data_IF_315445175742
#
_entry.id   IF_315445175742
#
_cell.length_a   1.000
_cell.length_b   1.000
_cell.length_c   1.000
_cell.angle_alpha   90.00
_cell.angle_beta   90.00
_cell.angle_gamma   90.00
#
_symmetry.space_group_name_H-M   'P 1'
#
loop_
_entity.id
_entity.type
_entity.pdbx_description
1 polymer ?
#
# COMPACT_ATOMS: atom_id res chain seq x y z
N UNK A 1 -69.62 -11.87 10.22
CA UNK A 1 -68.56 -12.91 9.47
C UNK A 1 -67.66 -12.07 8.87
N UNK A 2 -66.78 -12.03 9.77
CA UNK A 2 -65.63 -12.82 9.13
C UNK A 2 -64.84 -12.68 8.20
N UNK A 3 -63.45 -12.10 7.65
CA UNK A 3 -62.32 -12.21 8.55
C UNK A 3 -61.04 -11.51 7.58
N UNK A 4 -60.84 -10.74 8.40
CA UNK A 4 -59.31 -9.87 8.32
C UNK A 4 -58.00 -11.45 8.27
N UNK A 5 -56.98 -10.82 6.61
CA UNK A 5 -55.42 -11.17 8.17
C UNK A 5 -55.14 -9.79 7.78
N UNK A 6 -54.26 -9.40 8.40
CA UNK A 6 -52.89 -8.19 8.51
C UNK A 6 -51.80 -8.89 7.53
N UNK A 7 -51.47 -7.92 6.68
CA UNK A 7 -49.84 -7.90 7.05
C UNK A 7 -49.72 -6.63 7.82
N UNK A 8 -48.71 -6.76 8.78
CA UNK A 8 -47.98 -5.81 9.67
C UNK A 8 -46.11 -5.70 8.45
N UNK A 9 -45.99 -4.30 8.21
CA UNK A 9 -44.21 -4.14 8.16
C UNK A 9 -44.19 -2.98 8.74
N UNK A 10 -43.25 -2.00 9.23
CA UNK A 10 -42.04 -1.51 9.80
C UNK A 10 -41.14 -1.47 8.43
N UNK A 11 -40.39 -0.68 8.42
CA UNK A 11 -40.29 0.76 8.84
C UNK A 11 -40.39 1.26 7.57
N UNK A 12 -40.34 2.78 7.78
CA UNK A 12 -40.49 4.14 6.57
C UNK A 12 -38.37 4.52 6.54
N UNK A 13 -38.18 4.23 5.80
CA UNK A 13 -36.22 5.05 5.79
C UNK A 13 -37.03 6.45 5.64
N UNK A 14 -36.32 7.21 6.56
CA UNK A 14 -36.15 8.67 7.10
C UNK A 14 -35.25 9.57 6.12
N UNK A 15 -36.13 9.73 5.12
CA UNK A 15 -35.97 10.88 3.78
C UNK A 15 -35.65 11.94 4.71
N UNK A 16 -33.95 12.53 4.87
CA UNK A 16 -33.87 13.26 5.67
C UNK A 16 -34.02 14.92 4.83
N UNK A 17 -34.95 16.05 5.05
CA UNK A 17 -35.01 17.03 5.49
C UNK A 17 -33.97 17.66 4.41
N UNK A 18 -34.24 18.08 3.15
CA UNK A 18 -33.06 19.36 2.67
C UNK A 18 -32.75 20.54 3.46
N UNK A 19 -33.68 20.46 4.16
CA UNK A 19 -32.65 21.82 5.09
C UNK A 19 -32.04 21.51 5.82
N UNK A 20 -31.88 20.06 6.36
CA UNK A 20 -30.66 19.67 7.34
C UNK A 20 -29.50 18.77 6.59
N UNK A 21 -29.21 19.37 5.64
CA UNK A 21 -27.73 18.63 4.54
C UNK A 21 -26.91 20.01 4.69
N UNK A 22 -25.24 20.10 4.86
CA UNK A 22 -24.45 20.71 5.00
C UNK A 22 -24.56 21.60 4.19
N UNK A 23 -24.25 23.06 4.48
CA UNK A 23 -24.13 23.64 2.98
C UNK A 23 -22.61 24.48 2.96
N UNK A 24 -22.64 24.54 1.61
CA UNK A 24 -21.38 25.14 1.34
C UNK A 24 -21.09 26.35 1.83
N UNK A 25 -20.13 27.61 2.65
CA UNK A 25 -20.04 28.91 2.76
C UNK A 25 -21.12 29.84 1.57
N UNK A 26 -20.87 29.15 0.39
CA UNK A 26 -21.81 29.73 -0.59
C UNK A 26 -23.22 30.05 -0.77
N UNK A 27 -24.18 29.10 0.57
CA UNK A 27 -25.26 29.04 0.53
C UNK A 27 -25.76 27.66 -0.51
N UNK A 28 -24.80 27.37 -1.48
CA UNK A 28 -25.18 26.42 -2.15
C UNK A 28 -24.91 24.90 -1.73
N UNK A 29 -26.29 23.94 -2.31
CA UNK A 29 -25.79 22.59 -1.69
C UNK A 29 -24.59 21.69 -2.55
N UNK A 30 -23.35 21.25 -2.84
CA UNK A 30 -22.87 20.83 -3.76
C UNK A 30 -23.82 19.76 -3.72
N UNK A 31 -23.36 19.46 -5.20
CA UNK A 31 -23.72 17.77 -5.91
C UNK A 31 -23.98 16.88 -5.32
N UNK A 32 -22.57 16.15 -4.91
CA UNK A 32 -22.30 15.36 -4.12
C UNK A 32 -23.16 14.82 -3.06
N UNK A 33 -23.38 16.26 -2.23
CA UNK A 33 -24.59 15.85 -0.81
C UNK A 33 -25.78 15.57 -1.15
N UNK A 34 -26.50 15.86 -2.56
CA UNK A 34 -27.46 15.85 -2.91
C UNK A 34 -27.23 13.96 -3.29
N UNK A 35 -26.84 13.34 -4.24
CA UNK A 35 -26.51 12.91 -4.63
C UNK A 35 -26.36 11.48 -3.29
N UNK A 36 -25.95 11.74 -2.29
CA UNK A 36 -25.39 10.92 -1.02
C UNK A 36 -26.66 10.33 -0.23
N UNK A 37 -27.18 11.86 0.13
CA UNK A 37 -29.08 11.57 0.20
C UNK A 37 -29.54 10.90 -0.18
N UNK A 38 -29.31 11.14 -1.68
CA UNK A 38 -30.53 10.07 -2.60
C UNK A 38 -30.17 8.51 -2.78
N UNK A 39 -28.82 8.71 -2.41
CA UNK A 39 -28.28 6.85 -2.41
C UNK A 39 -27.47 6.20 -4.12
N UNK A 40 -26.99 7.67 -4.81
CA UNK A 40 -26.13 7.98 -6.03
C UNK A 40 -25.41 7.80 -6.01
N UNK A 41 -24.09 6.96 -6.19
CA UNK A 41 -23.33 6.61 -7.02
C UNK A 41 -22.66 7.93 -8.12
N UNK A 42 -21.59 8.60 -7.67
CA UNK A 42 -21.20 9.83 -8.61
C UNK A 42 -20.41 9.44 -9.44
N UNK A 43 -20.17 9.55 -10.68
CA UNK A 43 -19.38 9.12 -11.57
C UNK A 43 -18.31 10.32 -12.31
N UNK A 44 -17.55 11.01 -11.99
CA UNK A 44 -17.08 12.31 -12.22
C UNK A 44 -16.46 12.43 -13.87
N UNK A 45 -17.08 13.19 -14.64
CA UNK A 45 -16.85 13.56 -15.78
C UNK A 45 -15.29 14.20 -16.21
N UNK A 46 -13.81 13.39 -16.22
CA UNK A 46 -12.44 14.19 -16.19
C UNK A 46 -12.47 15.55 -17.31
N UNK A 47 -12.31 16.94 -16.68
CA UNK A 47 -11.59 17.91 -17.25
C UNK A 47 -10.61 17.86 -18.12
N UNK A 48 -10.28 19.02 -18.56
CA UNK A 48 -8.77 18.14 -19.47
C UNK A 48 -7.71 18.74 -18.75
N UNK A 49 -6.65 17.76 -18.63
CA UNK A 49 -5.46 17.99 -17.94
C UNK A 49 -4.86 19.28 -17.68
N UNK A 50 -4.23 19.45 -16.82
CA UNK A 50 -3.45 20.75 -16.00
C UNK A 50 -1.84 21.17 -16.92
N UNK A 51 -1.05 21.82 -17.04
CA UNK A 51 -0.16 22.10 -17.91
C UNK A 51 1.22 21.70 -16.78
N UNK A 52 1.19 21.24 -16.07
CA UNK A 52 2.50 19.75 -15.35
C UNK A 52 1.95 18.50 -16.07
N UNK A 53 0.91 18.02 -15.48
CA UNK A 53 0.68 16.78 -16.59
C UNK A 53 0.87 16.90 -17.93
N UNK A 54 0.33 18.11 -18.77
CA UNK A 54 0.76 18.33 -20.31
C UNK A 54 2.08 17.83 -20.43
N UNK A 55 3.09 18.70 -19.74
CA UNK A 55 5.06 18.53 -20.13
C UNK A 55 4.87 17.57 -19.30
N UNK A 56 4.78 16.53 -18.05
CA UNK A 56 5.27 15.49 -18.32
C UNK A 56 4.56 14.76 -19.47
N UNK A 57 3.88 14.52 -20.12
CA UNK A 57 2.66 13.80 -21.09
C UNK A 57 3.37 13.79 -22.47
N UNK A 58 4.02 14.81 -22.41
CA UNK A 58 4.72 15.45 -23.83
C UNK A 58 6.40 14.80 -23.63
N UNK A 59 6.99 15.04 -22.51
CA UNK A 59 8.36 14.12 -22.18
C UNK A 59 8.72 12.35 -22.61
N UNK A 60 7.33 12.08 -21.97
CA UNK A 60 7.12 10.40 -22.60
C UNK A 60 6.12 10.24 -24.03
N UNK A 61 5.71 11.14 -24.34
CA UNK A 61 5.50 10.39 -26.15
C UNK A 61 6.57 10.70 -26.73
N UNK A 62 7.98 11.08 -26.46
CA UNK A 62 9.15 11.18 -27.02
C UNK A 62 10.09 10.26 -26.25
N UNK A 63 9.82 9.79 -25.27
CA UNK A 63 10.49 8.50 -24.87
C UNK A 63 9.91 6.85 -25.98
N UNK A 64 8.60 6.67 -25.56
CA UNK A 64 8.07 5.62 -26.51
C UNK A 64 8.50 5.36 -27.48
N UNK A 65 8.50 6.50 -28.13
CA UNK A 65 9.23 6.37 -29.84
C UNK A 65 10.57 5.82 -29.90
N UNK A 66 11.41 6.38 -28.96
CA UNK A 66 12.96 5.65 -28.78
C UNK A 66 13.05 4.23 -28.23
N UNK A 67 12.29 3.79 -27.29
CA UNK A 67 11.90 2.41 -26.61
C UNK A 67 11.42 1.51 -27.45
N UNK A 68 10.82 2.18 -28.56
CA UNK A 68 9.86 1.29 -29.87
C UNK A 68 11.43 1.51 -30.99
N UNK A 69 12.41 1.78 -31.06
CA UNK A 69 13.42 1.82 -31.67
C UNK A 69 14.30 1.09 -31.19
N UNK A 70 14.42 1.46 -29.71
CA UNK A 70 15.46 0.01 -28.97
C UNK A 70 15.11 -1.45 -29.32
N UNK A 71 14.20 -1.39 -29.15
CA UNK A 71 13.53 -3.16 -28.92
C UNK A 71 13.28 -3.89 -30.68
N UNK A 72 13.35 -3.19 -31.39
CA UNK A 72 13.70 -3.62 -32.62
C UNK A 72 15.37 -3.91 -32.89
N UNK A 73 16.53 -4.16 -32.06
CA UNK A 73 17.46 -4.65 -32.41
C UNK A 73 18.19 -5.40 -31.54
N UNK A 74 17.25 -6.06 -30.50
CA UNK A 74 17.71 -6.75 -29.71
C UNK A 74 17.08 -8.46 -29.03
N UNK A 75 18.05 -9.55 -30.52
CA UNK A 75 18.01 -10.42 -30.18
C UNK A 75 18.95 -11.24 -29.90
N UNK A 76 19.02 -11.87 -28.79
CA UNK A 76 19.73 -13.45 -28.02
C UNK A 76 19.29 -13.18 -26.38
N UNK A 77 19.30 -14.22 -25.60
CA UNK A 77 19.30 -15.71 -25.91
C UNK A 77 19.86 -16.33 -25.44
N UNK A 78 19.60 -16.68 -23.85
CA UNK A 78 19.54 -17.29 -22.98
C UNK A 78 21.22 -17.51 -21.80
N UNK A 79 21.73 -16.68 -22.46
CA UNK A 79 23.13 -16.42 -22.14
C UNK A 79 23.00 -15.39 -20.62
N UNK A 80 22.31 -14.65 -20.84
CA UNK A 80 21.93 -13.16 -19.45
C UNK A 80 21.21 -13.97 -18.25
N UNK A 81 20.65 -15.42 -18.25
CA UNK A 81 20.18 -15.58 -17.46
C UNK A 81 21.32 -16.32 -16.05
N UNK A 82 22.08 -16.45 -16.37
CA UNK A 82 23.15 -17.29 -15.99
C UNK A 82 24.53 -15.46 -15.33
N UNK A 83 23.92 -14.63 -15.76
CA UNK A 83 24.83 -13.39 -15.45
C UNK A 83 24.46 -12.94 -14.49
N UNK A 84 23.47 -12.63 -14.26
CA UNK A 84 21.61 -11.90 -13.31
C UNK A 84 22.44 -12.36 -11.91
N UNK A 85 22.36 -13.87 -11.97
CA UNK A 85 22.39 -14.88 -10.59
C UNK A 85 23.65 -14.72 -10.36
N UNK A 86 25.05 -14.74 -11.12
CA UNK A 86 26.07 -14.78 -10.90
C UNK A 86 26.39 -12.94 -9.58
N UNK A 87 25.64 -11.67 -10.44
CA UNK A 87 25.47 -10.47 -10.15
C UNK A 87 25.03 -10.57 -8.94
N UNK A 88 23.80 -11.55 -8.39
CA UNK A 88 23.34 -10.73 -7.32
C UNK A 88 23.55 -11.36 -5.76
N UNK A 89 23.97 -12.75 -6.76
CA UNK A 89 25.00 -13.51 -5.03
C UNK A 89 26.27 -13.05 -4.61
N UNK A 90 27.04 -12.28 -5.71
CA UNK A 90 28.23 -11.50 -5.53
C UNK A 90 28.04 -10.00 -4.80
N UNK A 91 27.00 -9.48 -5.13
CA UNK A 91 26.32 -8.03 -4.56
C UNK A 91 26.25 -8.39 -2.85
N UNK A 92 25.33 -9.55 -2.55
CA UNK A 92 24.73 -9.75 -1.22
C UNK A 92 25.95 -10.52 -0.62
N UNK A 93 27.17 -11.16 -1.21
CA UNK A 93 28.32 -10.80 -0.53
C UNK A 93 29.36 -10.49 0.04
N UNK A 94 29.49 -9.51 -1.28
CA UNK A 94 30.24 -8.12 -0.79
C UNK A 94 29.44 -7.10 0.08
N UNK A 95 28.17 -7.20 0.05
CA UNK A 95 27.38 -6.07 0.89
C UNK A 95 27.89 -6.43 2.52
N UNK A 96 27.44 -8.27 2.89
CA UNK A 96 27.63 -8.57 4.12
C UNK A 96 29.28 -8.65 4.74
N UNK A 97 29.81 -8.56 3.58
CA UNK A 97 31.84 -8.67 3.93
C UNK A 97 31.77 -7.44 4.60
N UNK A 98 31.69 -6.03 3.71
CA UNK A 98 31.54 -4.97 3.84
C UNK A 98 31.12 -4.54 5.35
N UNK A 99 30.14 -5.10 5.36
CA UNK A 99 29.03 -4.80 6.67
C UNK A 99 29.89 -5.67 8.25
N UNK A 100 30.53 -6.61 7.64
CA UNK A 100 31.35 -6.87 8.97
C UNK A 100 32.52 -6.18 9.20
N UNK A 101 33.22 -6.11 8.03
CA UNK A 101 34.33 -5.04 8.29
C UNK A 101 34.26 -3.57 8.76
N UNK A 102 33.09 -2.90 8.29
CA UNK A 102 32.78 -1.83 8.49
C UNK A 102 32.37 -1.95 10.54
N UNK A 103 31.81 -3.15 10.57
CA UNK A 103 31.61 -3.43 12.42
C UNK A 103 32.41 -3.63 13.81
N UNK A 104 33.70 -3.98 12.41
CA UNK A 104 34.93 -4.30 12.96
C UNK A 104 36.02 -3.31 13.34
N UNK A 105 35.57 -2.06 12.79
CA UNK A 105 36.33 -0.90 12.52
C UNK A 105 35.81 0.35 13.17
N UNK A 106 34.70 -0.22 14.11
CA UNK A 106 34.15 0.98 14.82
C UNK A 106 34.82 1.39 15.71
N UNK A 107 35.43 2.44 16.53
CA UNK A 107 36.32 2.44 17.78
C UNK A 107 35.27 1.91 18.74
N UNK A 108 35.58 1.46 19.86
CA UNK A 108 34.84 0.81 21.11
C UNK A 108 34.49 2.01 21.89
N UNK A 109 33.12 2.85 21.55
CA UNK A 109 32.67 4.06 22.47
C UNK A 109 32.53 3.07 23.52
N UNK A 110 33.21 2.88 24.76
CA UNK A 110 32.25 2.25 26.05
C UNK A 110 31.35 3.23 26.64
N UNK A 111 30.29 2.59 26.95
CA UNK A 111 29.03 2.84 27.58
C UNK A 111 29.39 3.99 28.71
N UNK A 112 30.65 3.85 29.66
CA UNK A 112 30.88 4.99 30.73
C UNK A 112 31.15 6.28 30.16
N UNK A 113 31.50 6.24 28.95
CA UNK A 113 31.51 7.75 28.60
C UNK A 113 30.19 8.75 28.53
N UNK A 114 28.81 7.56 27.65
CA UNK A 114 28.03 8.43 27.98
C UNK A 114 27.16 8.04 28.90
N UNK A 115 27.24 7.40 30.31
CA UNK A 115 26.84 7.83 31.23
C UNK A 115 27.28 8.66 32.22
N UNK A 116 28.82 8.99 32.26
CA UNK A 116 29.20 9.97 32.76
C UNK A 116 29.07 11.49 32.43
N UNK A 117 28.61 11.77 31.07
CA UNK A 117 27.69 12.98 30.08
C UNK A 117 26.72 13.32 30.85
N UNK A 118 25.72 12.10 30.78
CA UNK A 118 24.34 12.40 31.47
C UNK A 118 24.42 12.25 32.65
N UNK A 119 25.38 12.26 33.51
CA UNK A 119 25.27 12.24 35.28
C UNK A 119 25.56 13.98 35.35
N UNK A 120 25.95 14.45 34.36
CA UNK A 120 27.02 15.94 34.68
C UNK A 120 25.67 17.19 35.07
N UNK A 121 24.51 17.19 34.97
CA UNK A 121 23.73 18.11 34.70
C UNK A 121 22.56 17.90 34.89
N UNK A 122 21.95 17.77 36.67
CA UNK A 122 20.25 17.58 36.84
C UNK A 122 20.01 19.25 36.80
N UNK A 123 19.29 19.42 36.24
CA UNK A 123 18.90 20.81 36.40
C UNK A 123 17.74 21.14 35.64
N UNK A 124 17.59 21.02 34.58
CA UNK A 124 16.59 21.51 33.43
C UNK A 124 15.20 20.51 32.83
N UNK A 125 14.82 19.04 33.82
CA UNK A 125 14.22 18.16 33.31
C UNK A 125 12.56 18.31 33.42
N UNK A 126 11.94 19.57 33.70
CA UNK A 126 10.76 20.12 34.33
C UNK A 126 10.10 21.03 33.15
N UNK A 127 10.70 21.65 31.89
CA UNK A 127 9.77 22.08 30.99
C UNK A 127 9.91 21.84 29.73
N UNK A 128 10.09 20.50 29.27
CA UNK A 128 10.15 19.98 27.99
C UNK A 128 8.66 19.36 27.56
N UNK A 129 7.49 20.47 27.39
CA UNK A 129 6.49 19.87 26.26
C UNK A 129 6.89 19.96 25.42
N UNK A 130 7.14 18.84 24.34
CA UNK A 130 7.53 18.76 23.36
C UNK A 130 6.61 19.45 22.63
N UNK A 131 6.47 20.48 22.00
CA UNK A 131 5.68 21.07 21.15
C UNK A 131 6.25 20.34 19.78
N UNK A 132 6.13 19.37 19.34
CA UNK A 132 6.89 18.62 17.94
C UNK A 132 6.41 20.23 17.10
N UNK A 133 7.91 20.14 16.74
CA UNK A 133 7.39 21.25 15.06
C UNK A 133 6.55 20.62 14.17
N UNK A 134 5.38 20.70 13.78
CA UNK A 134 4.52 20.96 12.79
C UNK A 134 5.81 20.89 11.37
N UNK A 135 6.23 19.89 10.93
CA UNK A 135 7.49 20.34 9.33
C UNK A 135 6.24 20.25 8.35
N UNK A 136 5.00 19.90 8.62
CA UNK A 136 3.97 19.93 7.18
C UNK A 136 4.50 18.60 6.68
N UNK A 137 4.68 17.63 7.04
CA UNK A 137 5.08 16.20 6.50
C UNK A 137 4.46 15.26 6.98
N UNK A 138 3.61 15.19 7.94
CA UNK A 138 2.08 14.34 8.21
C UNK A 138 1.13 15.25 8.30
N UNK A 139 0.24 14.07 7.92
CA UNK A 139 -1.16 14.96 8.70
C UNK A 139 -1.23 15.14 10.06
N UNK A 140 -2.48 16.12 10.47
CA UNK A 140 -3.05 16.24 11.92
C UNK A 140 -3.39 14.99 12.37
N UNK A 141 -2.74 14.68 13.50
CA UNK A 141 -2.97 13.58 14.57
C UNK A 141 -4.47 13.23 14.71
N UNK A 142 -4.87 11.86 14.42
CA UNK A 142 -6.02 11.09 14.87
C UNK A 142 -6.79 11.31 13.65
N UNK A 143 -6.60 12.17 12.20
CA UNK A 143 -7.36 11.97 11.25
C UNK A 143 -8.08 10.65 10.48
N UNK A 144 -9.51 10.82 10.37
CA UNK A 144 -9.43 9.54 9.98
C UNK A 144 -9.41 7.97 11.57
N UNK A 145 -8.78 8.60 12.68
CA UNK A 145 -8.98 7.29 13.57
C UNK A 145 -10.50 6.65 13.92
N UNK A 146 -10.41 5.80 14.41
CA UNK A 146 -11.49 5.40 15.37
C UNK A 146 -11.23 5.15 16.82
N UNK A 147 -12.18 4.69 17.63
CA UNK A 147 -11.22 4.74 18.89
C UNK A 147 -11.41 2.73 19.28
N UNK A 148 -11.39 2.21 18.14
CA UNK A 148 -11.00 0.95 18.25
C UNK A 148 -10.87 0.12 17.28
N UNK A 149 -10.58 -1.02 16.68
CA UNK A 149 -10.46 -1.60 15.45
C UNK A 149 -12.05 -1.51 14.61
N UNK A 150 -11.90 -1.21 13.67
CA UNK A 150 -13.23 -1.04 12.65
C UNK A 150 -13.46 -2.72 12.00
N UNK A 151 -12.55 -3.60 11.94
CA UNK A 151 -13.26 -4.92 11.59
C UNK A 151 -12.33 -5.47 12.79
N UNK A 152 -12.46 -7.32 12.43
CA UNK A 152 -11.78 -8.20 12.91
C UNK A 152 -11.20 -9.22 12.46
N UNK A 153 -9.99 -9.09 12.78
CA UNK A 153 -9.04 -10.31 11.91
C UNK A 153 -9.54 -11.56 11.77
N UNK A 154 -9.92 -12.79 11.07
CA UNK A 154 -10.03 -13.97 11.06
C UNK A 154 -9.25 -15.06 11.95
N UNK A 155 -9.96 -15.51 12.98
CA UNK A 155 -9.04 -16.81 13.40
C UNK A 155 -8.76 -17.57 12.67
N UNK A 156 -7.69 -17.99 11.84
CA UNK A 156 -7.11 -19.22 10.99
C UNK A 156 -6.06 -19.81 12.33
N UNK A 157 -6.27 -21.01 12.01
CA UNK A 157 -5.16 -21.83 12.57
C UNK A 157 -4.13 -22.57 11.96
N UNK A 158 -2.82 -22.24 12.79
CA UNK A 158 -1.78 -22.49 11.97
C UNK A 158 -1.03 -23.90 11.97
N UNK A 159 -1.05 -24.30 10.55
CA UNK A 159 -1.10 -25.78 10.55
C UNK A 159 0.34 -25.85 10.48
N UNK A 160 1.49 -25.05 10.06
CA UNK A 160 3.05 -24.89 9.82
C UNK A 160 3.61 -24.85 8.45
N UNK A 161 2.50 -24.03 8.17
CA UNK A 161 2.81 -23.37 6.84
C UNK A 161 3.83 -22.52 6.98
N UNK A 162 4.73 -22.24 5.97
CA UNK A 162 5.47 -20.61 6.55
C UNK A 162 5.15 -19.65 5.95
N UNK A 163 4.90 -18.52 6.59
CA UNK A 163 4.82 -16.95 6.36
C UNK A 163 6.53 -15.81 7.08
N UNK A 164 6.06 -15.07 6.73
CA UNK A 164 7.30 -13.85 6.74
C UNK A 164 6.46 -12.42 6.89
N UNK A 165 6.80 -11.65 7.43
CA UNK A 165 6.73 -10.31 7.52
C UNK A 165 7.63 -9.37 6.35
N UNK A 166 7.60 -8.26 6.35
CA UNK A 166 8.48 -7.19 5.52
C UNK A 166 9.08 -6.52 6.41
N UNK A 167 8.41 -6.34 7.66
CA UNK A 167 9.35 -6.07 8.48
C UNK A 167 8.62 -6.27 9.92
N UNK A 168 9.53 -6.24 11.05
CA UNK A 168 8.83 -6.63 12.41
C UNK A 168 10.08 -5.59 13.28
N UNK A 169 9.21 -5.17 14.37
CA UNK A 169 9.81 -4.29 15.46
C UNK A 169 9.33 -4.62 16.78
N UNK A 170 9.87 -4.31 17.80
CA UNK A 170 9.78 -4.45 19.61
C UNK A 170 8.95 -4.32 19.89
N UNK A 171 8.16 -4.94 20.21
CA UNK A 171 6.69 -4.21 21.22
C UNK A 171 6.68 -4.60 22.57
N UNK A 172 6.93 -3.89 23.60
CA UNK A 172 6.87 -4.24 24.72
C UNK A 172 7.99 -5.67 24.75
N UNK A 173 8.50 -5.80 24.10
CA UNK A 173 10.06 -7.02 24.78
C UNK A 173 9.52 -7.75 23.78
N UNK A 174 8.47 -7.92 22.76
CA UNK A 174 8.03 -8.88 21.86
C UNK A 174 8.36 -8.46 20.67
N UNK A 175 8.38 -9.25 19.61
CA UNK A 175 8.54 -9.56 18.18
C UNK A 175 7.17 -9.25 17.64
N UNK A 176 6.92 -8.43 16.92
CA UNK A 176 5.65 -7.97 16.16
C UNK A 176 5.87 -7.06 15.20
N UNK A 177 5.18 -7.77 13.65
CA UNK A 177 5.16 -6.85 12.56
C UNK A 177 4.61 -5.72 12.53
N UNK A 178 5.48 -5.02 11.51
CA UNK A 178 4.98 -3.30 11.62
C UNK A 178 3.79 -4.00 10.24
N UNK A 179 2.24 -2.87 11.24
CA UNK A 179 1.24 -3.59 10.42
C UNK A 179 0.56 -1.94 9.77
N UNK A 180 -0.50 -2.21 9.47
CA UNK A 180 -1.37 -1.01 9.15
C UNK A 180 -2.38 -0.55 10.91
N UNK A 181 -2.69 0.78 10.66
CA UNK A 181 -3.82 1.01 11.68
C UNK A 181 -4.91 0.56 11.85
N UNK A 182 -4.85 -0.68 12.24
CA UNK A 182 -6.88 -1.63 12.48
C UNK A 182 -7.89 -0.50 12.54
N UNK A 183 -7.57 0.53 13.48
CA UNK A 183 -8.55 1.78 13.93
C UNK A 183 -8.84 2.58 12.55
N UNK A 184 -8.08 2.37 11.81
CA UNK A 184 -8.37 3.74 10.72
C UNK A 184 -8.85 2.85 8.97
N UNK A 185 -9.27 3.40 8.37
CA UNK A 185 -9.44 2.59 6.98
C UNK A 185 -8.63 2.78 6.61
N UNK A 186 -8.51 1.68 5.30
CA UNK A 186 -7.01 1.48 4.28
C UNK A 186 -7.98 2.22 3.35
N UNK A 187 -7.43 3.48 2.89
CA UNK A 187 -7.96 3.89 1.52
C UNK A 187 -6.39 3.96 0.64
N UNK A 188 -7.34 3.23 -0.36
CA UNK A 188 -6.94 2.26 -1.54
C UNK A 188 -7.23 3.17 -2.58
N UNK A 189 -6.69 4.43 -4.08
CA UNK A 189 -6.27 4.39 -4.83
C UNK A 189 -6.62 3.65 -6.47
N UNK A 190 -6.36 3.37 -7.18
CA UNK A 190 -6.53 3.14 -8.63
C UNK A 190 -5.76 4.38 -9.66
N UNK A 191 -4.31 3.81 -9.98
CA UNK A 191 -4.05 4.46 -11.35
C UNK A 191 -4.70 4.12 -12.92
N UNK A 192 -5.17 4.94 -13.02
CA UNK A 192 -5.68 5.20 -14.74
C UNK A 192 -4.80 4.89 -15.44
N UNK A 193 -3.43 5.32 -15.28
CA UNK A 193 -2.21 4.93 -16.22
C UNK A 193 -1.82 3.83 -16.94
N UNK A 194 -1.64 4.14 -18.22
CA UNK A 194 -1.13 2.31 -18.42
C UNK A 194 -2.55 1.07 -18.19
N UNK A 195 -3.32 1.09 -17.38
CA UNK A 195 -4.47 0.26 -16.89
C UNK A 195 -5.15 -0.11 -17.69
N UNK A 196 -5.66 -1.68 -17.94
CA UNK A 196 -6.38 -2.14 -18.90
C UNK A 196 -7.99 -1.50 -18.30
N UNK A 197 -9.12 -1.53 -19.15
CA UNK A 197 -10.33 -1.43 -18.96
C UNK A 197 -10.68 -2.05 -17.51
N UNK A 198 -10.49 -2.90 -17.54
CA UNK A 198 -10.86 -4.03 -16.61
C UNK A 198 -10.13 -4.08 -15.12
N UNK A 199 -9.02 -3.02 -15.29
CA UNK A 199 -8.84 -3.33 -14.25
C UNK A 199 -8.94 -2.75 -12.58
N UNK A 200 -9.64 -1.94 -12.37
CA UNK A 200 -10.10 -1.52 -11.14
C UNK A 200 -11.19 -2.30 -10.72
N UNK A 201 -11.90 -3.36 -11.87
CA UNK A 201 -13.01 -4.13 -10.92
C UNK A 201 -11.68 -5.74 -10.70
N UNK A 202 -10.74 -5.53 -11.25
CA UNK A 202 -10.04 -6.53 -10.79
C UNK A 202 -9.14 -6.29 -9.47
N UNK A 203 -8.53 -5.07 -9.43
CA UNK A 203 -8.34 -4.65 -8.06
C UNK A 203 -9.22 -4.59 -6.86
N UNK A 204 -10.25 -4.10 -7.38
CA UNK A 204 -11.85 -4.49 -6.14
C UNK A 204 -11.60 -5.64 -5.35
N UNK A 205 -11.70 -6.65 -6.81
CA UNK A 205 -12.23 -7.91 -6.24
C UNK A 205 -10.66 -8.78 -5.22
N UNK A 206 -9.40 -7.90 -5.39
CA UNK A 206 -8.76 -8.84 -4.80
C UNK A 206 -8.57 -7.73 -3.47
N UNK A 207 -8.62 -6.83 -3.31
CA UNK A 207 -8.89 -5.89 -2.40
C UNK A 207 -9.83 -6.39 -1.06
N UNK A 208 -10.90 -6.62 -1.87
CA UNK A 208 -12.09 -7.80 -1.13
C UNK A 208 -11.55 -9.13 -0.15
N UNK A 209 -10.78 -9.76 -1.48
CA UNK A 209 -10.06 -10.40 -0.61
C UNK A 209 -9.17 -10.78 0.37
N UNK A 210 -8.35 -9.68 0.30
CA UNK A 210 -7.70 -9.44 1.41
C UNK A 210 -8.36 -8.61 2.50
N UNK A 211 -9.48 -7.71 2.53
CA UNK A 211 -10.05 -7.49 3.15
C UNK A 211 -10.25 -8.51 4.18
N UNK A 212 -11.17 -9.52 3.31
CA UNK A 212 -11.91 -10.89 4.25
C UNK A 212 -10.41 -11.49 4.98
N UNK A 213 -9.06 -11.81 4.63
CA UNK A 213 -7.70 -12.27 4.86
C UNK A 213 -6.97 -11.72 6.39
N UNK A 214 -7.71 -10.30 6.62
CA UNK A 214 -6.69 -9.29 7.24
C UNK A 214 -7.53 -8.86 8.71
N UNK A 215 -9.25 -8.76 8.12
CA UNK A 215 -10.06 -7.98 8.92
C UNK A 215 -10.01 -6.32 8.94
N UNK A 216 -8.89 -5.91 7.95
CA UNK A 216 -8.85 -4.38 7.85
C UNK A 216 -10.00 -3.91 6.68
N UNK A 217 -10.11 -2.77 7.32
CA UNK A 217 -11.33 -2.49 6.30
C UNK A 217 -11.18 -1.40 4.81
N UNK A 218 -11.25 -1.60 3.88
CA UNK A 218 -10.40 -0.60 3.03
C UNK A 218 -11.40 -0.26 2.20
N UNK A 219 -11.30 0.94 1.93
CA UNK A 219 -12.03 2.03 0.99
C UNK A 219 -11.74 2.81 -0.07
N UNK A 220 -12.19 2.01 -1.44
CA UNK A 220 -12.01 3.05 -2.88
C UNK A 220 -11.96 4.02 -3.17
N UNK A 221 -11.00 5.31 -3.36
CA UNK A 221 -10.87 6.74 -3.30
C UNK A 221 -11.48 6.82 -4.60
N UNK A 222 -11.49 5.68 -5.83
CA UNK A 222 -11.56 5.60 -6.83
C UNK A 222 -10.22 5.84 -8.03
N UNK A 223 -10.54 6.72 -9.26
CA UNK A 223 -9.32 6.45 -9.94
C UNK A 223 -8.45 7.62 -9.95
N UNK A 224 -7.48 7.46 -9.95
CA UNK A 224 -6.46 8.69 -9.85
C UNK A 224 -5.36 8.48 -11.18
N UNK A 225 -4.93 9.47 -11.18
CA UNK A 225 -3.90 10.19 -12.50
C UNK A 225 -2.35 10.13 -11.74
N UNK A 226 -2.42 9.89 -10.53
CA UNK A 226 -0.99 9.53 -9.79
C UNK A 226 -0.35 8.44 -10.72
N UNK A 227 0.99 8.52 -10.57
CA UNK A 227 1.72 7.42 -11.21
C UNK A 227 2.53 6.83 -9.70
N UNK A 228 2.32 5.62 -10.18
CA UNK A 228 3.16 4.60 -8.90
C UNK A 228 4.25 4.59 -9.66
N UNK A 229 5.84 4.81 -8.49
CA UNK A 229 6.91 5.26 -8.71
C UNK A 229 8.03 5.10 -7.55
N UNK A 230 9.22 5.10 -7.41
CA UNK A 230 10.64 4.79 -6.62
C UNK A 230 10.11 5.82 -5.59
N UNK A 231 9.99 7.22 -5.43
CA UNK A 231 9.32 8.22 -4.48
C UNK A 231 8.45 8.65 -4.32
N UNK A 232 7.88 7.91 -3.52
CA UNK A 232 6.53 8.49 -3.04
C UNK A 232 5.96 9.16 -1.54
N UNK A 233 5.84 10.13 -1.44
CA UNK A 233 5.45 10.74 0.14
C UNK A 233 4.10 10.25 0.38
N UNK A 234 3.99 9.80 2.11
CA UNK A 234 3.00 9.17 2.75
C UNK A 234 1.91 10.32 2.59
N UNK A 235 2.62 11.57 2.92
CA UNK A 235 1.34 12.52 2.58
C UNK A 235 1.76 13.41 1.58
N UNK A 236 0.11 13.60 0.98
CA UNK A 236 0.20 14.82 -0.20
C UNK A 236 -0.78 15.54 -0.11
N UNK A 237 -0.69 16.32 0.37
CA UNK A 237 -1.91 17.22 0.96
C UNK A 237 -2.88 17.86 -0.15
N UNK A 238 -1.74 18.37 -1.15
CA UNK A 238 -2.54 18.73 -2.91
C UNK A 238 -3.47 17.97 -3.83
N UNK A 239 -3.22 16.94 -3.19
CA UNK A 239 -3.84 15.57 -3.75
C UNK A 239 -5.26 14.82 -3.48
N UNK A 240 -4.73 14.62 -1.77
CA UNK A 240 -5.48 13.46 -1.52
C UNK A 240 -6.08 14.43 0.45
N UNK A 241 -6.07 15.49 0.27
CA UNK A 241 -6.29 16.50 1.67
C UNK A 241 -5.21 16.14 2.69
N UNK A 242 -6.00 16.33 3.91
CA UNK A 242 -5.09 16.47 5.10
C UNK A 242 -5.39 15.33 5.76
N UNK A 243 -4.37 14.07 5.27
CA UNK A 243 -5.03 12.35 5.21
C UNK A 243 -3.33 11.93 4.60
N UNK A 244 -3.09 11.21 5.17
CA UNK A 244 -2.17 9.85 4.34
C UNK A 244 -2.56 9.72 2.87
N UNK A 245 -1.73 9.50 2.08
CA UNK A 245 -2.32 9.08 0.98
C UNK A 245 -1.91 7.40 0.67
N UNK A 246 -3.19 7.33 0.05
CA UNK A 246 -4.11 5.98 -0.10
C UNK A 246 -2.91 5.15 -0.52
N UNK A 247 -2.85 3.45 -0.45
CA UNK A 247 -2.52 2.89 -1.18
C UNK A 247 -2.50 2.97 -2.62
N UNK A 248 -1.51 2.95 -3.48
CA UNK A 248 -1.61 3.23 -4.34
C UNK A 248 -1.51 2.25 -5.45
N UNK A 249 -2.50 1.81 -6.26
CA UNK A 249 -2.34 0.73 -7.22
C UNK A 249 -2.58 0.77 -8.80
N UNK A 250 -1.28 0.71 -9.66
CA UNK A 250 -1.14 1.13 -11.06
C UNK A 250 -0.34 0.24 -11.58
N UNK A 251 -0.06 0.99 -12.94
CA UNK A 251 0.64 -0.02 -13.81
C UNK A 251 1.90 1.00 -13.79
N UNK A 252 3.45 0.30 -14.22
CA UNK A 252 4.41 1.20 -14.38
C UNK A 252 5.65 0.26 -15.60
N UNK A 253 6.18 0.81 -15.48
CA UNK A 253 7.72 0.27 -16.49
C UNK A 253 9.26 1.07 -15.70
N UNK A 254 9.97 0.19 -16.22
CA UNK A 254 11.45 0.79 -15.64
C UNK A 254 12.05 1.90 -16.14
N UNK A 255 11.16 2.63 -17.05
CA UNK A 255 11.54 4.26 -16.88
C UNK A 255 11.39 4.66 -16.16
N UNK A 256 10.18 4.35 -15.20
CA UNK A 256 9.70 5.33 -14.25
C UNK A 256 9.80 4.94 -12.56
N UNK A 257 10.05 3.05 -13.09
CA UNK A 257 10.48 2.21 -11.87
C UNK A 257 11.36 1.33 -12.34
N UNK A 258 12.61 1.90 -12.17
CA UNK A 258 13.85 0.71 -12.56
C UNK A 258 13.95 -0.48 -11.97
N UNK A 259 13.44 -0.43 -10.52
CA UNK A 259 13.18 -1.96 -10.35
C UNK A 259 11.94 -3.25 -10.92
N UNK A 260 11.77 -2.57 -11.64
CA UNK A 260 11.04 -3.45 -12.61
C UNK A 260 11.77 -3.90 -13.95
N UNK A 261 13.02 -3.25 -14.31
CA UNK A 261 13.78 -4.10 -15.26
C UNK A 261 14.32 -5.48 -15.05
N UNK A 262 14.08 -6.63 -16.03
CA UNK A 262 14.25 -7.40 -15.86
C UNK A 262 12.99 -8.51 -16.16
N UNK A 263 12.91 -9.32 -14.96
CA UNK A 263 12.09 -10.57 -15.03
C UNK A 263 10.65 -10.37 -14.01
N UNK A 264 10.62 -8.87 -13.79
CA UNK A 264 10.04 -8.96 -12.38
C UNK A 264 8.69 -8.05 -13.09
N UNK A 265 7.32 -8.85 -12.30
CA UNK A 265 6.28 -8.40 -12.87
C UNK A 265 5.50 -7.71 -12.14
N UNK A 266 6.00 -7.01 -11.07
CA UNK A 266 5.44 -6.29 -9.73
C UNK A 266 6.19 -6.13 -8.99
N UNK A 267 5.49 -5.34 -8.18
CA UNK A 267 6.23 -4.60 -6.68
C UNK A 267 5.48 -3.99 -5.98
N UNK A 268 5.25 -4.63 -4.67
CA UNK A 268 4.28 -4.46 -3.90
C UNK A 268 5.26 -3.81 -2.38
N UNK A 269 4.65 -2.94 -1.91
CA UNK A 269 5.45 -2.80 -0.64
C UNK A 269 4.58 -1.37 0.30
N UNK A 270 4.68 -1.79 1.85
CA UNK A 270 4.32 -0.47 2.58
C UNK A 270 4.96 0.52 2.88
N UNK A 271 4.51 2.03 2.96
CA UNK A 271 4.96 2.92 3.33
C UNK A 271 4.42 3.45 5.01
N UNK A 272 5.58 2.77 5.46
CA UNK A 272 5.74 3.10 6.99
C UNK A 272 6.14 4.33 8.00
N UNK A 273 6.12 4.96 8.58
CA UNK A 273 6.37 6.14 9.56
C UNK A 273 6.41 5.71 11.11
N UNK A 274 7.34 6.13 11.74
CA UNK A 274 7.70 6.44 12.98
C UNK A 274 6.74 6.91 13.94
N UNK A 275 5.71 6.59 14.81
CA UNK A 275 4.60 7.45 15.23
C UNK A 275 5.32 8.24 16.73
N UNK A 276 4.92 9.31 17.02
CA UNK A 276 5.46 9.27 18.69
C UNK A 276 5.85 9.09 19.81
N UNK A 277 5.29 7.60 20.13
CA UNK A 277 5.21 6.73 21.03
C UNK A 277 6.26 5.86 20.62
N UNK A 278 7.07 5.73 19.31
CA UNK A 278 8.61 5.38 19.02
C UNK A 278 7.84 3.74 17.89
N UNK A 279 6.55 3.43 18.01
CA UNK A 279 6.01 2.58 17.34
C UNK A 279 6.12 2.74 15.72
N UNK A 280 6.51 1.52 14.73
CA UNK A 280 6.45 2.29 13.15
C UNK A 280 5.11 1.24 12.80
N UNK A 281 4.39 2.24 12.15
CA UNK A 281 3.20 2.21 11.54
C UNK A 281 3.13 1.97 10.36
N UNK A 282 2.59 1.33 9.22
CA UNK A 282 2.18 1.52 8.18
C UNK A 282 0.86 2.39 7.47
N UNK A 283 1.52 3.52 6.94
CA UNK A 283 0.23 4.66 6.73
C UNK A 283 -0.22 4.92 5.28
N UNK A 284 0.97 4.07 4.30
CA UNK A 284 0.32 4.20 2.97
C UNK A 284 1.46 2.94 2.37
N UNK A 285 1.14 3.08 1.10
CA UNK A 285 1.51 1.81 -0.02
C UNK A 285 1.90 2.03 -1.20
N UNK A 286 2.23 0.92 -1.81
CA UNK A 286 2.07 1.07 -3.18
C UNK A 286 2.21 -0.52 -3.77
N UNK A 287 1.16 -0.90 -4.85
CA UNK A 287 1.12 -2.05 -5.82
C UNK A 287 1.61 -1.34 -7.48
N UNK A 288 2.89 -1.70 -7.56
CA UNK A 288 3.25 -1.25 -9.02
C UNK A 288 3.28 -2.64 -10.09
N UNK A 289 2.34 -2.82 -11.01
CA UNK A 289 2.46 -3.98 -12.04
C UNK A 289 3.45 -3.38 -13.54
N UNK A 290 4.25 -4.17 -14.05
CA UNK A 290 5.00 -4.22 -14.82
C UNK A 290 4.00 -4.12 -15.91
N UNK A 291 3.61 -2.97 -16.89
CA UNK A 291 3.09 -2.76 -18.20
C UNK A 291 3.33 -4.17 -19.09
N UNK A 292 3.82 -4.43 -18.90
CA UNK A 292 4.90 -5.67 -19.99
C UNK A 292 4.08 -6.87 -19.19
N UNK A 293 3.85 -7.02 -18.31
CA UNK A 293 2.80 -8.30 -17.73
C UNK A 293 1.65 -8.41 -18.31
N UNK A 294 0.74 -7.89 -19.09
CA UNK A 294 -0.04 -7.72 -20.28
C UNK A 294 0.27 -8.11 -21.81
N UNK A 295 1.47 -8.41 -21.69
CA UNK A 295 2.02 -8.72 -22.98
C UNK A 295 2.64 -10.18 -23.17
N UNK A 296 2.29 -11.20 -23.88
CA UNK A 296 3.09 -12.51 -24.15
C UNK A 296 3.53 -12.43 -25.76
N UNK A 297 4.69 -12.58 -26.04
CA UNK A 297 4.91 -12.39 -27.28
C UNK A 297 4.81 -10.94 -28.34
N UNK A 298 4.29 -10.22 -27.86
CA UNK A 298 4.00 -8.73 -28.43
C UNK A 298 2.55 -9.00 -28.48
N UNK A 299 1.73 -9.67 -28.16
CA UNK A 299 0.14 -9.70 -27.68
C UNK A 299 -0.19 -9.10 -26.48
N UNK A 300 -1.80 -8.76 -26.32
CA UNK A 300 -2.07 -8.73 -25.40
C UNK A 300 -2.77 -10.20 -24.84
N UNK A 301 -2.00 -10.89 -23.80
CA UNK A 301 -2.75 -12.19 -23.58
C UNK A 301 -2.70 -12.59 -22.51
N UNK A 302 -2.09 -12.19 -21.39
CA UNK A 302 -1.96 -12.83 -20.07
C UNK A 302 -3.06 -13.89 -19.70
N UNK A 303 -3.07 -14.79 -18.87
CA UNK A 303 -3.77 -15.68 -18.52
C UNK A 303 -4.11 -14.91 -17.42
N UNK A 304 -5.85 -14.63 -16.96
CA UNK A 304 -6.24 -13.40 -15.68
C UNK A 304 -5.92 -13.82 -14.73
N UNK A 305 -5.62 -15.85 -14.58
CA UNK A 305 -5.62 -16.44 -13.28
C UNK A 305 -3.66 -15.79 -12.89
N UNK A 306 -2.79 -15.94 -13.43
CA UNK A 306 -1.81 -15.44 -13.11
C UNK A 306 -1.72 -13.67 -13.12
N UNK A 307 -2.24 -13.07 -13.53
CA UNK A 307 -2.19 -11.45 -13.63
C UNK A 307 -2.94 -11.49 -12.20
N UNK A 308 -4.25 -12.21 -11.64
CA UNK A 308 -4.71 -11.24 -10.74
C UNK A 308 -3.67 -12.36 -9.63
N UNK A 309 -2.99 -13.49 -9.84
CA UNK A 309 -1.86 -14.17 -8.59
C UNK A 309 -0.86 -12.81 -8.79
N UNK A 310 -0.36 -12.35 -9.25
CA UNK A 310 0.39 -11.26 -9.10
C UNK A 310 0.12 -10.41 -8.10
N UNK A 311 -0.93 -9.52 -8.47
CA UNK A 311 -1.82 -8.66 -7.88
C UNK A 311 -1.89 -8.66 -6.15
N UNK A 312 -2.50 -10.15 -6.07
CA UNK A 312 -2.45 -10.86 -4.65
C UNK A 312 -1.03 -10.68 -4.24
N UNK A 313 -0.20 -10.79 -4.73
CA UNK A 313 1.15 -11.10 -3.98
C UNK A 313 1.30 -9.92 -3.87
N UNK A 314 1.33 -8.80 -4.88
CA UNK A 314 1.76 -7.47 -4.88
C UNK A 314 1.11 -6.52 -3.31
N UNK A 315 -0.35 -6.90 -3.12
CA UNK A 315 -1.09 -6.37 -2.35
C UNK A 315 -0.74 -6.85 -0.96
N UNK A 316 -0.21 -8.28 -1.30
CA UNK A 316 0.03 -9.12 0.40
C UNK A 316 1.28 -8.33 0.78
N UNK A 317 2.53 -7.73 -0.16
CA UNK A 317 3.73 -7.21 0.29
C UNK A 317 3.26 -6.12 0.93
N UNK A 318 2.38 -4.92 0.30
CA UNK A 318 1.58 -3.83 0.72
C UNK A 318 0.90 -4.33 1.81
N UNK A 319 0.11 -4.93 2.29
CA UNK A 319 -0.16 -4.69 3.66
C UNK A 319 1.16 -5.40 4.71
N UNK A 320 2.04 -6.28 4.27
CA UNK A 320 3.07 -5.99 5.13
C UNK A 320 3.59 -7.48 4.85
N UNK A 321 3.00 -8.79 4.40
CA UNK A 321 3.54 -10.20 3.96
C UNK A 321 5.18 -10.16 3.51
N UNK A 322 6.17 -10.67 3.75
CA UNK A 322 7.71 -11.02 3.04
C UNK A 322 7.46 -12.37 2.83
N UNK A 323 7.85 -12.77 1.42
CA UNK A 323 8.26 -13.81 0.68
C UNK A 323 8.46 -15.04 1.85
N UNK A 324 8.28 -16.33 0.87
CA UNK A 324 8.51 -17.46 1.76
C UNK A 324 9.10 -18.13 0.82
N UNK A 325 9.72 -19.03 0.90
CA UNK A 325 10.47 -19.98 -0.21
C UNK A 325 10.06 -21.26 -0.33
N UNK A 326 9.11 -21.65 0.24
CA UNK A 326 7.79 -22.60 -0.05
C UNK A 326 7.06 -22.29 -1.06
N UNK A 327 7.17 -22.97 -2.64
CA UNK A 327 6.42 -22.95 -3.35
C UNK A 327 4.67 -23.49 -3.77
N UNK A 328 4.45 -24.24 -2.21
CA UNK A 328 2.97 -24.25 -1.88
C UNK A 328 2.57 -22.96 -1.72
N UNK A 329 2.97 -21.97 -1.46
CA UNK A 329 2.55 -20.75 -1.28
C UNK A 329 2.39 -19.34 -2.16
N UNK A 330 1.34 -18.49 -1.84
CA UNK A 330 1.36 -17.42 -2.75
C UNK A 330 2.53 -16.22 -2.68
N UNK A 331 2.83 -15.96 -1.59
CA UNK A 331 4.64 -15.28 -1.23
C UNK A 331 5.51 -16.18 -1.83
N UNK A 332 5.03 -17.38 -2.53
CA UNK A 332 6.92 -18.01 -2.98
C UNK A 332 7.15 -16.75 -4.43
N UNK A 333 8.61 -16.20 -4.43
CA UNK A 333 9.21 -15.23 -5.14
C UNK A 333 8.84 -15.43 -6.68
N UNK A 334 8.67 -17.14 -7.40
CA UNK A 334 8.96 -17.27 -8.48
C UNK A 334 7.20 -17.51 -8.79
N UNK A 335 6.50 -18.22 -8.27
CA UNK A 335 4.93 -18.00 -8.33
C UNK A 335 4.83 -19.11 -9.64
N UNK A 336 5.11 -20.12 -9.41
CA UNK A 336 4.98 -20.81 -10.36
C UNK A 336 3.83 -21.48 -10.90
N UNK A 337 2.58 -21.74 -10.44
CA UNK A 337 1.20 -22.30 -10.03
C UNK A 337 0.40 -21.44 -8.66
N UNK A 338 0.76 -21.13 -8.48
CA UNK A 338 -0.28 -20.76 -7.25
C UNK A 338 -1.25 -18.96 -7.18
N UNK A 339 -1.92 -19.22 -7.52
CA UNK A 339 -2.93 -17.87 -8.06
C UNK A 339 -3.42 -16.94 -6.75
N UNK A 340 -3.70 -17.90 -5.75
CA UNK A 340 -4.74 -17.60 -4.30
C UNK A 340 -3.77 -17.87 -3.07
N UNK A 341 -4.37 -16.56 -1.72
CA UNK A 341 -3.60 -17.12 -0.81
C UNK A 341 -3.96 -18.61 -0.24
N UNK A 342 -2.47 -18.91 0.24
CA UNK A 342 -2.71 -20.61 1.00
C UNK A 342 -2.92 -20.16 2.30
N UNK A 343 -2.35 -21.38 3.12
CA UNK A 343 -2.59 -21.36 4.50
C UNK A 343 -1.66 -20.07 5.57
N UNK A 344 -0.22 -20.28 4.85
CA UNK A 344 0.62 -19.61 5.77
C UNK A 344 0.26 -18.00 5.35
N UNK A 345 0.22 -17.68 4.00
CA UNK A 345 -0.34 -16.16 3.54
C UNK A 345 -1.31 -15.71 4.05
N UNK A 346 -2.48 -16.98 4.68
CA UNK A 346 -3.78 -16.35 4.64
C UNK A 346 -3.40 -16.07 6.99
N UNK A 347 -2.55 -17.34 7.23
CA UNK A 347 -2.83 -16.70 8.67
C UNK A 347 -1.42 -15.56 8.95
N UNK A 348 -0.98 -15.41 7.74
CA UNK A 348 0.59 -14.06 8.13
C UNK A 348 -0.63 -12.68 7.73
N UNK A 349 -1.72 -12.75 7.08
CA UNK A 349 -2.59 -11.75 6.41
C UNK A 349 -2.97 -11.78 7.89
N UNK A 350 -4.33 -12.40 8.89
CA UNK A 350 -4.74 -12.59 10.01
C UNK A 350 -3.93 -12.08 11.18
N UNK A 351 -2.09 -12.26 11.54
CA UNK A 351 -1.41 -11.54 11.92
C UNK A 351 -1.41 -10.10 11.67
N UNK A 352 -1.34 -9.63 10.47
CA UNK A 352 -1.06 -8.56 10.00
C UNK A 352 -2.48 -7.03 10.23
N UNK A 353 -3.51 -7.90 10.59
CA UNK A 353 -5.03 -7.30 10.73
C UNK A 353 -4.79 -7.01 12.21
N UNK A 354 -3.91 -7.77 13.03
CA UNK A 354 -3.98 -7.51 14.52
C UNK A 354 -3.07 -6.62 15.34
N UNK A 355 -2.35 -5.50 14.21
CA UNK A 355 -2.24 -4.38 15.28
C UNK A 355 -2.54 -3.42 16.07
N UNK A 356 -2.17 -2.47 16.72
CA UNK A 356 -2.44 -1.83 17.50
C UNK A 356 -2.66 -0.34 16.60
N UNK A 357 -3.95 -0.09 17.29
CA UNK A 357 -4.17 1.42 17.01
C UNK A 357 -3.02 2.92 17.11
N UNK A 358 -2.77 3.99 16.48
CA UNK A 358 -2.05 4.81 16.30
C UNK A 358 -2.39 6.34 15.76
N UNK A 359 -3.51 6.58 17.34
CA UNK A 359 -4.43 8.06 17.21
C UNK A 359 -3.10 9.14 17.13
N UNK A 360 -1.53 8.80 17.36
CA UNK A 360 -0.92 9.82 17.37
C UNK A 360 -0.37 10.13 15.90
N UNK A 361 -1.18 9.53 15.02
CA UNK A 361 -0.53 9.76 13.19
C UNK A 361 -1.69 9.88 12.66
#
# INVERSE_FOLDING_TARGET
MALNPRLVVADGEHVPDPDDLPRSPSGRLPQWVLDEAAGRAHVPTLGPPDRRTRRDLAAFRRLDRRAARAMARGGAGVRQRTLVVLIAVLSALIGTGCAVLWYRSLPDQSLSGVRDALMAHPGDAEAAGAHMVDDGSRPPAGVGEGAAPLGTPPVVAWDGSPYAFEATQTVDGEERPVTWDPCRVVHYAVSTYGAPDAFAQDVTRVVAEAQEATGLVFVDDGPTTELVGAERAPYQPERYGERWAPLLIGFSDETLLPDLAGGVVGLGGPGSVRAPSGLQVVVSGQVSLDAELLTTDGRRAVDRRVFLGVLRHELAHAIGLDHVDDPSQLMNPEMESVYTYQTGDLYGLSELGSGVCAPEL
#
